data_IF_085124320704
#
_entry.id   IF_085124320704
#
_cell.length_a   1.000
_cell.length_b   1.000
_cell.length_c   1.000
_cell.angle_alpha   90.00
_cell.angle_beta   90.00
_cell.angle_gamma   90.00
#
_symmetry.space_group_name_H-M   'P 1'
#
loop_
_entity.id
_entity.type
_entity.pdbx_description
1 polymer ?
#
# COMPACT_ATOMS: atom_id res chain seq x y z
N UNK A 1 -7.62 -36.38 -9.54
CA UNK A 1 -7.21 -34.95 -10.46
C UNK A 1 -8.70 -34.24 -10.54
N UNK A 2 -8.08 -33.06 -10.13
CA UNK A 2 -9.66 -32.10 -10.50
C UNK A 2 -9.79 -31.17 -9.21
N UNK A 3 -8.87 -30.94 -8.54
CA UNK A 3 -8.15 -29.61 -7.55
C UNK A 3 -7.50 -28.65 -7.15
N UNK A 4 -6.37 -29.08 -8.49
CA UNK A 4 -5.39 -27.93 -8.60
C UNK A 4 -5.43 -26.68 -9.87
N UNK A 5 -6.41 -26.66 -10.35
CA UNK A 5 -6.48 -26.03 -11.65
C UNK A 5 -6.83 -23.93 -11.27
N UNK A 6 -6.78 -23.70 -10.18
CA UNK A 6 -7.25 -22.12 -10.25
C UNK A 6 -6.49 -21.42 -9.13
N UNK A 7 -5.36 -20.94 -9.13
CA UNK A 7 -4.88 -20.14 -8.62
C UNK A 7 -3.98 -19.56 -10.44
N UNK A 8 -4.70 -19.09 -10.94
CA UNK A 8 -4.46 -18.19 -12.25
C UNK A 8 -3.56 -16.33 -11.55
N UNK A 9 -2.70 -16.22 -11.88
CA UNK A 9 -1.87 -15.52 -11.35
C UNK A 9 -1.99 -14.33 -12.34
N UNK A 10 -3.43 -13.52 -11.62
CA UNK A 10 -3.87 -12.21 -12.51
C UNK A 10 -3.82 -11.18 -12.11
N UNK A 11 -3.25 -10.63 -13.39
CA UNK A 11 -2.75 -9.27 -13.20
C UNK A 11 -3.86 -8.11 -13.79
N UNK A 12 -4.36 -8.32 -15.16
CA UNK A 12 -5.08 -7.09 -15.66
C UNK A 12 -6.36 -7.56 -15.08
N UNK A 13 -7.14 -6.03 -14.42
CA UNK A 13 -8.49 -6.70 -14.21
C UNK A 13 -9.47 -7.03 -14.85
N UNK A 14 -9.22 -6.75 -16.12
CA UNK A 14 -10.45 -7.27 -17.25
C UNK A 14 -10.13 -8.68 -18.09
N UNK A 15 -9.12 -8.64 -18.48
CA UNK A 15 -8.39 -10.22 -18.74
C UNK A 15 -7.72 -11.38 -18.10
N UNK A 16 -7.31 -10.94 -16.89
CA UNK A 16 -6.47 -11.57 -15.81
C UNK A 16 -5.12 -12.02 -16.40
N UNK A 17 -4.90 -11.18 -18.13
CA UNK A 17 -3.80 -11.25 -18.27
C UNK A 17 -2.57 -11.06 -17.68
N UNK A 18 -0.76 -10.63 -18.31
CA UNK A 18 -0.19 -10.10 -17.27
C UNK A 18 0.45 -8.57 -17.87
N UNK A 19 0.55 -7.66 -16.91
CA UNK A 19 1.17 -6.49 -17.39
C UNK A 19 2.51 -6.11 -17.82
N UNK A 20 2.31 -5.18 -18.95
CA UNK A 20 3.49 -4.52 -19.86
C UNK A 20 4.11 -3.39 -18.79
N UNK A 21 4.55 -2.81 -18.64
CA UNK A 21 5.89 -1.53 -18.38
C UNK A 21 6.52 -0.85 -19.66
N UNK A 22 5.89 -0.40 -20.09
CA UNK A 22 6.33 0.83 -20.74
C UNK A 22 7.38 1.79 -20.97
N UNK A 23 8.63 2.60 -21.42
CA UNK A 23 9.32 3.65 -21.18
C UNK A 23 8.60 4.62 -21.46
N UNK A 24 7.93 5.23 -22.75
CA UNK A 24 7.00 6.08 -22.75
C UNK A 24 5.60 5.71 -22.39
N UNK A 25 5.16 7.43 -22.25
CA UNK A 25 3.77 7.29 -21.75
C UNK A 25 3.37 7.28 -23.29
N UNK A 26 2.01 6.65 -23.24
CA UNK A 26 1.15 6.66 -24.61
C UNK A 26 0.17 6.82 -24.08
N UNK A 27 -1.08 7.40 -25.03
CA UNK A 27 -2.44 8.31 -24.55
C UNK A 27 -2.98 6.59 -24.20
N UNK A 28 -3.91 6.14 -23.69
CA UNK A 28 -4.60 4.77 -23.53
C UNK A 28 -6.51 5.57 -22.64
N UNK A 29 -7.54 4.84 -23.33
CA UNK A 29 -8.43 4.88 -22.87
C UNK A 29 -8.61 3.66 -21.34
N UNK A 30 -9.58 4.15 -20.63
CA UNK A 30 -9.59 3.04 -19.53
C UNK A 30 -10.90 2.60 -20.10
N UNK A 31 -10.58 0.91 -19.45
CA UNK A 31 -11.78 0.18 -20.22
C UNK A 31 -12.99 -0.10 -19.24
N UNK A 32 -12.74 0.83 -18.28
CA UNK A 32 -14.03 0.80 -17.16
C UNK A 32 -14.75 1.94 -18.00
N UNK A 33 -14.38 3.48 -17.20
CA UNK A 33 -14.90 4.68 -17.77
C UNK A 33 -14.59 4.81 -18.48
N UNK A 34 -13.74 4.92 -20.04
CA UNK A 34 -13.67 5.56 -21.17
C UNK A 34 -12.92 6.56 -20.68
N UNK A 35 -12.51 7.39 -19.83
CA UNK A 35 -11.17 8.49 -19.57
C UNK A 35 -10.40 7.88 -20.43
N UNK A 36 -9.62 8.98 -21.26
CA UNK A 36 -8.42 8.87 -21.69
C UNK A 36 -7.39 9.59 -21.15
N UNK A 37 -6.59 8.87 -20.58
CA UNK A 37 -4.72 9.40 -19.90
C UNK A 37 -3.34 8.72 -20.35
N UNK A 38 -2.93 9.68 -19.81
CA UNK A 38 -1.54 8.71 -20.34
C UNK A 38 -1.05 8.29 -19.45
N UNK A 39 -0.73 7.06 -20.09
CA UNK A 39 -0.08 5.43 -19.46
C UNK A 39 1.32 5.07 -19.73
N UNK A 40 1.68 4.69 -18.52
CA UNK A 40 2.93 3.37 -19.06
C UNK A 40 2.97 2.08 -18.46
N UNK A 41 1.65 1.88 -18.11
CA UNK A 41 1.22 0.66 -17.94
C UNK A 41 0.06 0.13 -18.35
N UNK A 42 0.01 -1.26 -19.33
CA UNK A 42 -1.28 -2.02 -19.98
C UNK A 42 -0.98 -3.49 -19.36
N UNK A 43 -2.10 -3.98 -20.29
CA UNK A 43 -1.87 -5.29 -20.50
C UNK A 43 -1.36 -5.66 -21.40
N UNK A 44 -0.82 -7.36 -21.98
CA UNK A 44 -0.33 -7.40 -22.74
C UNK A 44 -1.42 -7.89 -24.29
N UNK A 45 -2.46 -7.82 -24.07
CA UNK A 45 -4.15 -7.56 -24.65
C UNK A 45 -4.89 -6.30 -24.82
N UNK A 46 -3.73 -5.09 -24.35
CA UNK A 46 -4.11 -3.76 -24.48
C UNK A 46 -5.00 -3.15 -24.00
N UNK A 47 -5.80 -3.58 -22.52
CA UNK A 47 -6.70 -3.46 -21.63
C UNK A 47 -5.56 -2.01 -20.46
N UNK A 48 -6.41 -1.29 -20.35
CA UNK A 48 -5.90 -0.11 -19.31
C UNK A 48 -7.09 0.42 -18.28
N UNK A 49 -6.79 0.35 -17.20
CA UNK A 49 -7.73 0.76 -15.96
C UNK A 49 -6.64 1.78 -15.42
N UNK A 50 -7.66 3.10 -15.02
CA UNK A 50 -7.00 3.85 -14.60
C UNK A 50 -7.11 3.90 -13.13
N UNK A 51 -6.99 4.69 -12.11
CA UNK A 51 -6.33 4.70 -10.85
C UNK A 51 -7.86 4.83 -10.28
N UNK A 52 -8.93 5.66 -10.54
CA UNK A 52 -9.70 5.83 -9.76
C UNK A 52 -11.00 4.66 -9.96
N UNK A 53 -11.13 4.09 -11.42
CA UNK A 53 -11.46 2.74 -11.37
C UNK A 53 -10.58 1.53 -11.15
N UNK A 54 -9.57 1.61 -10.54
CA UNK A 54 -9.13 0.35 -9.75
C UNK A 54 -8.90 0.59 -8.64
N UNK A 55 -9.48 1.72 -8.06
CA UNK A 55 -9.61 2.19 -6.06
C UNK A 55 -11.35 2.06 -5.86
N UNK A 56 -11.84 1.59 -7.57
CA UNK A 56 -13.21 1.50 -6.78
C UNK A 56 -13.62 0.43 -5.67
N UNK A 57 -14.55 1.17 -4.82
CA UNK A 57 -14.82 0.22 -3.82
C UNK A 57 -13.67 0.55 -2.44
N UNK A 58 -13.22 1.36 -2.29
CA UNK A 58 -11.97 1.49 -1.21
C UNK A 58 -13.25 2.15 -0.13
N UNK A 59 -14.41 2.50 0.15
CA UNK A 59 -15.16 3.23 0.78
C UNK A 59 -15.49 1.96 2.16
N UNK A 60 -14.98 0.53 1.51
CA UNK A 60 -15.18 -0.57 2.53
C UNK A 60 -13.84 -0.19 3.57
N UNK A 61 -13.16 0.19 3.07
CA UNK A 61 -12.02 0.41 4.13
C UNK A 61 -12.41 1.58 5.24
N UNK A 62 -12.81 2.51 4.91
CA UNK A 62 -12.97 3.34 6.00
C UNK A 62 -13.74 2.74 7.08
N UNK A 63 -15.06 2.08 6.56
CA UNK A 63 -15.67 1.25 6.94
C UNK A 63 -15.47 -0.12 7.74
N UNK A 64 -14.13 -0.41 7.19
CA UNK A 64 -13.41 -1.69 8.12
C UNK A 64 -12.21 -1.17 9.22
N UNK A 65 -11.85 0.30 9.04
CA UNK A 65 -11.04 0.59 10.16
C UNK A 65 -11.94 1.74 11.19
N UNK A 66 -13.13 2.03 10.79
CA UNK A 66 -14.32 2.95 12.29
C UNK A 66 -14.22 1.35 13.27
N UNK A 67 -14.67 0.14 12.55
CA UNK A 67 -15.15 -0.90 13.74
C UNK A 67 -13.98 -1.55 13.93
N UNK A 68 -13.01 -1.43 13.42
CA UNK A 68 -11.41 -2.49 14.23
C UNK A 68 -11.22 -1.30 15.26
N UNK A 69 -10.27 -2.49 16.04
CA UNK A 69 -9.86 -1.77 17.45
C UNK A 69 -8.46 -2.70 17.70
N UNK A 70 -8.21 -2.94 16.93
CA UNK A 70 -6.70 -3.76 17.38
C UNK A 70 -5.40 -2.79 17.20
N UNK A 71 -4.46 -2.73 17.40
CA UNK A 71 -3.25 -2.04 18.03
C UNK A 71 -2.37 -2.65 17.32
N UNK A 72 -2.38 -3.95 16.31
CA UNK A 72 -1.57 -4.05 14.89
C UNK A 72 -1.69 -3.62 13.83
N UNK A 73 -0.91 -2.63 13.68
CA UNK A 73 -1.19 -2.49 12.10
C UNK A 73 -0.97 -3.52 10.75
N UNK A 74 0.17 -4.52 11.16
CA UNK A 74 -0.24 -5.71 10.29
C UNK A 74 -1.80 -6.46 10.45
N UNK A 75 -2.09 -6.66 11.42
CA UNK A 75 -3.47 -7.36 11.89
C UNK A 75 -4.60 -6.40 10.84
N UNK A 76 -4.93 -5.06 11.09
CA UNK A 76 -5.32 -4.29 10.52
C UNK A 76 -5.52 -4.67 8.55
N UNK A 77 -3.69 -4.09 8.14
CA UNK A 77 -3.77 -3.76 6.92
C UNK A 77 -3.79 -5.54 5.98
N UNK A 78 -3.85 -6.46 7.02
CA UNK A 78 -3.94 -7.96 6.58
C UNK A 78 -5.58 -8.38 6.70
N UNK A 79 -6.27 -7.79 7.27
CA UNK A 79 -7.63 -8.01 7.18
C UNK A 79 -8.32 -6.74 5.63
N UNK A 80 -8.01 -6.29 5.52
CA UNK A 80 -8.16 -4.97 4.61
C UNK A 80 -7.72 -5.96 3.27
N UNK A 81 -6.40 -6.13 3.28
CA UNK A 81 -5.59 -7.20 1.83
C UNK A 81 -6.45 -8.23 1.36
N UNK A 82 -7.35 -8.90 2.26
CA UNK A 82 -8.17 -10.18 2.42
C UNK A 82 -9.69 -9.57 2.14
N UNK A 83 -9.84 -8.36 1.65
CA UNK A 83 -10.89 -8.04 1.07
C UNK A 83 -11.17 -8.28 -0.36
N UNK A 84 -12.14 -8.67 -1.39
CA UNK A 84 -12.02 -8.79 -2.50
C UNK A 84 -11.81 -7.71 -3.60
N UNK A 85 -12.03 -6.49 -3.16
CA UNK A 85 -11.27 -4.95 -4.08
C UNK A 85 -9.79 -4.82 -3.62
N UNK A 86 -9.29 -5.89 -2.69
CA UNK A 86 -7.46 -4.92 -3.42
C UNK A 86 -6.67 -6.84 -3.88
N UNK A 87 -6.09 -5.78 -4.62
CA UNK A 87 -5.18 -7.29 -5.43
C UNK A 87 -4.24 -7.07 -5.25
N UNK A 88 -3.66 -8.19 -5.49
CA UNK A 88 -1.96 -8.32 -5.28
C UNK A 88 -0.98 -7.49 -5.50
N UNK A 89 -1.02 -6.40 -6.26
CA UNK A 89 -0.41 -5.40 -6.79
C UNK A 89 -1.21 -4.07 -7.45
N UNK A 90 -1.55 -3.22 -7.30
CA UNK A 90 -2.61 -1.72 -7.19
C UNK A 90 -2.17 -0.28 -5.95
N UNK A 91 -2.67 0.28 -6.87
CA UNK A 91 -2.98 1.97 -6.01
C UNK A 91 -3.15 1.98 -4.79
N UNK A 92 -4.10 0.71 -4.20
CA UNK A 92 -4.69 0.76 -3.06
C UNK A 92 -3.98 0.68 -1.75
N UNK A 93 -3.18 0.04 -2.29
CA UNK A 93 -2.10 -0.09 -1.33
C UNK A 93 -1.32 1.41 -0.52
N UNK A 94 -1.24 2.52 -1.42
CA UNK A 94 -0.76 4.03 -0.68
C UNK A 94 -2.10 4.08 0.21
N UNK A 95 -2.84 3.64 0.17
CA UNK A 95 -3.84 4.39 1.22
C UNK A 95 -3.71 3.49 2.11
N UNK A 96 -4.00 1.77 2.38
CA UNK A 96 -3.92 0.59 2.82
C UNK A 96 -2.86 1.05 4.28
N UNK A 97 -1.40 0.95 3.91
CA UNK A 97 -0.41 1.40 4.68
C UNK A 97 -0.69 2.23 5.76
N UNK A 98 -0.89 3.83 5.50
CA UNK A 98 -1.51 4.72 6.30
C UNK A 98 -2.70 4.24 6.80
N UNK A 99 -3.80 3.92 6.55
CA UNK A 99 -4.82 3.70 6.89
C UNK A 99 -4.67 2.79 8.23
N UNK A 100 -4.24 1.65 7.91
CA UNK A 100 -3.56 0.64 9.21
C UNK A 100 -2.99 1.25 10.30
N UNK A 101 -2.17 1.78 9.92
CA UNK A 101 -1.48 2.92 10.51
C UNK A 101 -2.09 4.07 12.09
N UNK A 102 -3.25 4.26 10.67
CA UNK A 102 -4.04 5.29 11.99
C UNK A 102 -4.71 4.90 12.68
N UNK A 103 -5.04 3.35 12.36
CA UNK A 103 -6.52 2.45 13.25
C UNK A 103 -5.62 2.31 14.51
N UNK A 104 -4.38 1.85 14.05
CA UNK A 104 -3.59 1.18 15.08
C UNK A 104 -3.22 2.21 16.08
N UNK A 105 -2.87 3.40 15.50
CA UNK A 105 -2.19 4.59 16.26
C UNK A 105 -3.37 4.97 17.64
N UNK A 106 -4.62 4.92 17.15
CA UNK A 106 -4.96 5.24 17.94
C UNK A 106 -5.68 4.38 19.07
N UNK A 107 -6.47 3.38 18.94
CA UNK A 107 -6.22 2.19 19.47
C UNK A 107 -4.88 2.03 20.69
N UNK A 108 -3.66 2.59 20.20
CA UNK A 108 -2.37 2.14 21.36
C UNK A 108 -2.63 3.44 21.70
N UNK A 109 -3.24 4.43 22.11
CA UNK A 109 -3.88 5.44 22.62
C UNK A 109 -3.43 6.95 22.14
N UNK A 110 -3.00 6.68 21.00
CA UNK A 110 -3.07 8.20 20.60
C UNK A 110 -4.00 8.89 20.34
N UNK A 111 -3.60 10.44 20.38
CA UNK A 111 -5.08 11.36 20.24
C UNK A 111 -4.95 11.50 18.44
N UNK A 112 -6.39 11.15 18.13
CA UNK A 112 -6.71 11.19 16.77
C UNK A 112 -8.20 11.23 16.91
N UNK A 113 -8.74 12.27 16.09
CA UNK A 113 -10.28 11.61 15.34
C UNK A 113 -9.91 10.67 14.00
N UNK A 114 -10.32 9.69 14.34
CA UNK A 114 -9.59 8.80 13.47
C UNK A 114 -10.58 8.80 12.16
N UNK A 115 -12.18 9.37 12.00
CA UNK A 115 -13.00 9.14 10.73
C UNK A 115 -12.21 10.66 10.03
N UNK A 116 -11.91 11.55 10.25
CA UNK A 116 -11.41 12.64 9.73
C UNK A 116 -9.72 12.23 9.25
N UNK A 117 -9.12 11.58 10.15
CA UNK A 117 -7.97 11.41 9.96
C UNK A 117 -7.74 10.16 8.57
N UNK A 118 -8.97 9.70 8.89
CA UNK A 118 -8.92 8.38 7.31
C UNK A 118 -9.51 9.10 6.52
N UNK A 119 -10.50 9.70 6.40
CA UNK A 119 -10.60 10.88 4.93
C UNK A 119 -9.60 11.42 4.25
N UNK A 120 -8.44 12.12 5.44
CA UNK A 120 -7.41 12.89 4.81
C UNK A 120 -6.45 11.57 4.18
N UNK A 121 -6.33 10.74 4.30
CA UNK A 121 -5.21 9.52 4.73
C UNK A 121 -5.81 9.03 2.83
N UNK A 122 -7.26 8.68 2.95
CA UNK A 122 -7.86 8.24 1.63
C UNK A 122 -7.50 9.74 0.13
N UNK A 123 -7.85 10.70 0.49
CA UNK A 123 -7.76 11.35 -0.14
C UNK A 123 -6.41 11.83 -0.44
N UNK A 124 -5.38 11.99 0.40
CA UNK A 124 -4.06 12.79 -0.33
C UNK A 124 -3.56 10.85 -1.16
N UNK A 125 -3.59 9.54 -0.44
CA UNK A 125 -3.22 8.34 -1.25
C UNK A 125 -3.83 8.15 -1.92
N UNK A 126 -4.39 8.03 -2.28
CA UNK A 126 -5.43 8.19 -3.78
C UNK A 126 -4.74 9.08 -4.80
N UNK A 127 -3.60 9.99 -4.45
CA UNK A 127 -3.32 11.16 -5.67
C UNK A 127 -1.93 10.26 -5.93
N UNK A 128 -1.24 9.13 -5.20
CA UNK A 128 -0.15 8.70 -5.70
C UNK A 128 -0.54 7.81 -6.36
N UNK A 129 0.10 8.26 -7.85
CA UNK A 129 0.31 7.23 -8.85
C UNK A 129 0.31 5.90 -8.90
N UNK A 130 -0.56 4.77 -9.73
CA UNK A 130 -0.10 3.61 -10.17
C UNK A 130 1.33 3.34 -10.98
N UNK A 131 2.45 2.58 -10.14
CA UNK A 131 3.84 2.04 -10.69
C UNK A 131 4.80 3.31 -10.26
N UNK A 132 4.69 3.82 -9.32
CA UNK A 132 5.42 5.16 -8.79
C UNK A 132 7.22 4.48 -7.95
N UNK A 133 6.63 3.28 -7.26
CA UNK A 133 7.76 2.86 -6.96
C UNK A 133 8.86 1.96 -8.17
N UNK A 134 8.70 1.72 -9.23
CA UNK A 134 9.25 1.61 -10.74
C UNK A 134 9.69 3.08 -11.45
N UNK A 135 8.56 3.98 -11.58
CA UNK A 135 8.91 4.81 -12.58
C UNK A 135 9.70 5.99 -11.84
N UNK A 136 9.26 6.27 -10.55
CA UNK A 136 9.69 7.43 -9.94
C UNK A 136 11.04 6.93 -9.00
N UNK A 137 10.83 5.93 -8.24
CA UNK A 137 11.43 5.08 -7.33
C UNK A 137 11.07 5.64 -5.74
N UNK A 138 9.90 6.28 -5.91
CA UNK A 138 9.21 6.29 -4.46
C UNK A 138 8.14 5.25 -4.32
N UNK A 139 8.22 4.76 -4.00
CA UNK A 139 7.24 3.17 -3.22
C UNK A 139 6.07 3.97 -2.21
N UNK A 140 5.11 3.73 -3.01
CA UNK A 140 3.62 4.32 -2.60
C UNK A 140 3.44 3.81 -1.38
N UNK A 141 3.49 2.73 -0.72
CA UNK A 141 3.48 2.34 0.41
C UNK A 141 4.51 3.28 1.57
N UNK A 142 6.03 3.52 1.10
CA UNK A 142 6.93 4.27 1.79
C UNK A 142 5.95 5.65 2.09
N UNK A 143 5.89 6.00 1.10
CA UNK A 143 4.83 7.49 0.88
C UNK A 143 3.38 7.58 1.73
N UNK A 144 2.43 6.59 1.97
CA UNK A 144 1.42 6.26 2.66
C UNK A 144 2.25 6.26 4.29
N UNK A 145 3.39 6.25 4.77
CA UNK A 145 3.88 6.65 5.91
C UNK A 145 4.01 7.69 6.35
N UNK A 146 4.24 8.57 4.95
CA UNK A 146 4.80 10.43 5.27
C UNK A 146 3.49 10.84 5.72
N UNK A 147 2.69 10.27 4.64
CA UNK A 147 1.06 10.95 5.05
C UNK A 147 0.53 10.74 5.96
N UNK A 148 0.52 9.44 6.62
CA UNK A 148 0.09 8.95 7.94
C UNK A 148 0.91 9.72 9.23
N UNK A 149 2.25 10.67 9.00
CA UNK A 149 2.94 11.19 9.54
C UNK A 149 2.49 12.37 10.01
N UNK A 150 2.38 12.94 8.93
CA UNK A 150 2.02 14.50 8.19
C UNK A 150 -0.01 14.32 8.34
N UNK A 151 -0.81 13.61 8.72
CA UNK A 151 -1.76 13.65 9.71
C UNK A 151 -1.97 13.86 11.16
N UNK A 152 -1.17 13.15 11.53
CA UNK A 152 -0.69 13.13 12.63
C UNK A 152 -0.17 14.24 13.26
N UNK A 153 0.89 14.53 13.05
CA UNK A 153 1.76 15.93 13.14
C UNK A 153 0.64 17.09 12.55
N UNK A 154 -0.10 17.17 11.73
CA UNK A 154 -1.05 18.53 11.27
C UNK A 154 -0.06 18.95 10.13
N UNK A 155 0.80 18.53 9.54
CA UNK A 155 2.21 19.30 8.81
C UNK A 155 1.33 19.88 7.64
N UNK A 156 2.39 21.15 6.80
CA UNK A 156 2.14 21.82 5.97
C UNK A 156 3.22 22.10 5.49
N UNK A 157 3.28 22.78 4.15
CA UNK A 157 4.67 23.04 3.71
C UNK A 157 4.95 24.27 4.25
N UNK A 158 4.45 25.09 5.35
CA UNK A 158 4.73 25.94 5.91
C UNK A 158 5.03 25.42 8.07
N UNK A 159 4.83 24.09 8.10
CA UNK A 159 5.46 23.29 9.47
C UNK A 159 6.94 23.38 9.56
N UNK A 160 7.44 23.67 10.73
CA UNK A 160 9.00 23.04 10.14
C UNK A 160 9.28 21.84 10.73
N UNK A 161 8.86 21.12 11.91
CA UNK A 161 9.49 20.30 12.88
C UNK A 161 8.67 19.38 12.01
N UNK A 162 7.22 19.26 11.93
CA UNK A 162 6.04 18.14 11.42
C UNK A 162 6.52 17.81 9.65
N UNK A 163 6.76 19.06 9.13
CA UNK A 163 7.62 18.87 7.75
C UNK A 163 8.28 18.06 7.29
N UNK A 164 9.61 18.42 8.04
CA UNK A 164 10.98 17.45 8.80
C UNK A 164 10.86 16.07 8.87
N UNK A 165 9.78 15.78 10.05
CA UNK A 165 9.62 14.39 10.45
C UNK A 165 8.47 13.56 9.35
N UNK A 166 8.02 14.07 8.91
CA UNK A 166 7.38 13.75 7.52
C UNK A 166 7.73 13.20 6.59
N UNK A 167 9.06 13.33 5.69
CA UNK A 167 9.75 13.30 5.30
C UNK A 167 10.71 12.34 5.96
N UNK A 168 11.55 12.67 6.84
CA UNK A 168 11.90 11.37 7.53
C UNK A 168 11.08 10.32 7.79
N UNK A 169 10.10 9.91 7.92
CA UNK A 169 9.27 8.93 7.94
C UNK A 169 9.61 7.85 6.44
N UNK A 170 8.75 9.13 5.36
CA UNK A 170 9.14 8.28 4.03
C UNK A 170 10.15 7.72 3.62
N UNK A 171 11.46 8.56 4.12
CA UNK A 171 12.19 8.68 3.82
C UNK A 171 12.94 7.12 4.64
N UNK A 172 12.84 7.08 6.08
CA UNK A 172 13.33 5.23 6.46
C UNK A 172 12.44 4.51 5.71
N UNK A 173 11.44 4.53 5.65
CA UNK A 173 10.54 3.42 4.79
C UNK A 173 11.33 3.24 3.49
N UNK A 174 11.12 3.92 2.56
CA UNK A 174 11.82 4.16 1.52
C UNK A 174 13.05 3.41 1.09
N UNK A 175 14.07 3.51 2.23
CA UNK A 175 15.41 3.62 2.60
C UNK A 175 15.11 1.20 2.72
N UNK A 176 14.19 1.38 3.87
CA UNK A 176 13.86 -0.04 3.99
C UNK A 176 13.48 -1.08 3.03
N UNK A 177 12.70 -0.42 1.94
CA UNK A 177 12.07 -1.04 0.89
C UNK A 177 13.68 -1.00 -0.13
N UNK A 178 14.27 -0.03 -0.10
CA UNK A 178 15.02 0.08 -1.30
C UNK A 178 16.65 -1.31 -1.09
N UNK A 179 16.63 -0.87 0.05
CA UNK A 179 17.73 -1.99 1.18
C UNK A 179 17.11 -3.57 0.50
N UNK A 180 15.76 -3.77 0.45
CA UNK A 180 15.29 -5.22 -0.18
C UNK A 180 14.97 -5.45 -1.40
N UNK A 181 15.09 -4.36 -2.18
CA UNK A 181 14.82 -4.45 -3.70
C UNK A 181 13.93 -5.14 -4.67
N UNK A 182 13.93 -5.01 -6.03
CA UNK A 182 12.47 -5.63 -6.31
C UNK A 182 13.16 -6.92 -7.12
N UNK A 183 12.12 -7.32 -7.93
CA UNK A 183 10.61 -7.01 -8.48
C UNK A 183 9.91 -6.62 -7.02
N UNK A 184 8.70 -5.67 -7.96
CA UNK A 184 7.76 -4.99 -7.03
C UNK A 184 6.74 -6.20 -6.32
N UNK A 185 6.56 -5.86 -4.98
CA UNK A 185 5.55 -6.32 -4.42
C UNK A 185 5.09 -5.61 -3.36
N UNK A 186 3.57 -5.47 -3.38
CA UNK A 186 3.20 -4.46 -2.93
C UNK A 186 2.84 -4.77 -1.42
N UNK A 187 2.78 -5.85 -1.10
CA UNK A 187 2.43 -6.71 -0.06
C UNK A 187 3.68 -6.81 1.13
N UNK A 188 4.62 -7.36 0.44
CA UNK A 188 6.15 -7.12 1.31
C UNK A 188 6.42 -5.31 1.34
N UNK A 189 6.66 -4.75 0.60
CA UNK A 189 6.95 -3.29 0.70
C UNK A 189 5.46 -2.83 1.94
N UNK A 190 4.71 -2.80 1.79
CA UNK A 190 3.27 -2.67 3.10
C UNK A 190 4.12 -3.05 3.99
N UNK A 191 4.39 -4.29 4.40
CA UNK A 191 4.83 -4.78 5.73
C UNK A 191 6.39 -4.15 6.05
N UNK A 192 6.80 -3.82 5.35
CA UNK A 192 8.46 -3.27 5.54
C UNK A 192 8.08 -1.81 5.67
N UNK A 193 7.02 -1.10 5.41
CA UNK A 193 6.60 0.29 5.57
C UNK A 193 6.16 0.22 6.58
N UNK A 194 5.41 -0.58 7.23
CA UNK A 194 4.53 -0.58 8.37
C UNK A 194 5.58 -0.92 9.90
N UNK A 195 6.02 -1.89 9.57
CA UNK A 195 7.35 -2.25 10.27
C UNK A 195 8.37 -1.01 10.89
N UNK A 196 8.24 -0.18 9.79
CA UNK A 196 9.03 1.03 9.92
C UNK A 196 8.95 1.76 10.61
N UNK A 197 7.47 2.56 10.50
CA UNK A 197 6.49 3.21 10.79
C UNK A 197 6.01 3.24 11.90
N UNK A 198 5.94 1.86 12.96
CA UNK A 198 5.46 1.78 14.07
C UNK A 198 6.75 1.99 15.08
N UNK A 199 8.42 1.69 14.83
CA UNK A 199 9.47 2.35 15.35
C UNK A 199 9.38 3.39 15.35
N UNK A 200 9.33 4.20 14.38
CA UNK A 200 9.11 5.30 14.19
C UNK A 200 8.29 6.48 14.52
N UNK A 201 7.68 5.79 14.73
CA UNK A 201 6.13 6.52 15.78
C UNK A 201 6.54 6.15 17.11
N UNK A 202 6.75 5.07 17.48
CA UNK A 202 7.35 4.88 19.32
C UNK A 202 8.34 5.89 19.65
N UNK A 203 9.75 6.12 18.63
CA UNK A 203 10.80 6.79 18.58
C UNK A 203 10.61 8.74 18.81
N UNK A 204 9.60 9.27 18.21
CA UNK A 204 9.03 10.24 17.81
C UNK A 204 7.79 10.66 18.81
N UNK A 205 6.98 9.88 18.81
CA UNK A 205 5.85 9.91 19.48
C UNK A 205 5.62 9.42 20.46
N UNK A 206 6.04 8.97 21.15
CA UNK A 206 6.18 7.86 22.31
C UNK A 206 4.93 6.68 22.35
N UNK A 207 4.34 6.32 21.79
CA UNK A 207 3.04 5.53 21.10
C UNK A 207 3.82 4.47 20.88
N UNK A 208 3.53 3.29 21.87
CA UNK A 208 3.80 1.87 21.54
C UNK A 208 2.14 1.33 20.56
N UNK A 209 2.42 1.05 19.03
CA UNK A 209 1.46 0.08 18.79
C UNK A 209 1.86 -1.54 18.56
N UNK A 210 1.58 -2.29 18.99
CA UNK A 210 1.55 -3.59 18.89
C UNK A 210 1.95 -4.31 17.36
N UNK A 211 3.59 -5.17 17.12
CA UNK A 211 4.11 -5.33 15.97
C UNK A 211 4.39 -6.70 16.50
N UNK A 212 3.65 -7.93 15.83
CA UNK A 212 4.23 -9.02 15.77
C UNK A 212 5.05 -9.50 14.69
N UNK A 213 5.66 -10.48 14.28
CA UNK A 213 6.49 -11.35 13.23
C UNK A 213 5.27 -11.78 11.97
N UNK A 214 5.81 -10.46 10.81
CA UNK A 214 4.94 -10.90 9.93
C UNK A 214 5.34 -12.39 9.00
N UNK A 215 4.21 -12.95 8.58
CA UNK A 215 4.61 -14.20 7.80
C UNK A 215 3.62 -13.69 6.75
N UNK A 216 3.98 -14.14 5.36
CA UNK A 216 3.42 -13.72 4.24
C UNK A 216 2.01 -14.77 3.99
N UNK A 217 1.00 -14.96 3.51
CA UNK A 217 -0.14 -16.05 3.36
C UNK A 217 -0.19 -15.21 1.86
N UNK A 218 0.12 -14.48 1.22
CA UNK A 218 0.19 -13.64 -0.38
C UNK A 218 1.18 -14.40 -1.46
N UNK A 219 1.93 -15.47 -0.97
CA UNK A 219 3.72 -15.95 -1.52
C UNK A 219 2.77 -16.70 -3.13
N UNK A 220 1.63 -17.31 -2.97
CA UNK A 220 1.21 -18.17 -4.33
C UNK A 220 0.59 -17.34 -5.20
N UNK A 221 0.23 -15.83 -4.84
CA UNK A 221 -0.87 -15.53 -5.74
C UNK A 221 -0.11 -14.31 -6.55
N UNK A 222 1.57 -14.21 -6.12
CA UNK A 222 2.23 -13.49 -6.65
C UNK A 222 3.45 -13.89 -7.81
N UNK A 223 3.43 -13.79 -8.95
CA UNK A 223 4.27 -14.02 -10.39
C UNK A 223 5.50 -13.29 -9.97
N UNK A 224 5.51 -12.64 -9.24
CA UNK A 224 7.33 -11.87 -9.09
C UNK A 224 7.58 -12.15 -7.45
N UNK A 225 7.26 -13.08 -7.06
CA UNK A 225 7.39 -13.06 -5.87
C UNK A 225 9.34 -13.68 -5.18
N UNK A 226 9.69 -13.33 -4.71
CA UNK A 226 11.18 -13.72 -4.04
C UNK A 226 11.09 -14.84 -3.52
N UNK A 227 10.18 -15.71 -3.05
CA UNK A 227 9.91 -17.05 -2.21
C UNK A 227 11.30 -16.38 -1.40
N UNK A 228 11.57 -17.71 -1.26
CA UNK A 228 13.02 -17.82 0.03
C UNK A 228 14.11 -16.61 0.52
N UNK A 229 13.99 -15.74 -0.62
CA UNK A 229 14.51 -14.24 -0.67
C UNK A 229 13.86 -12.80 0.15
N UNK A 230 12.51 -13.61 0.01
CA UNK A 230 11.84 -12.86 0.74
C UNK A 230 11.89 -12.70 2.38
N UNK A 231 11.46 -11.49 3.12
CA UNK A 231 12.22 -11.91 4.72
C UNK A 231 10.53 -11.76 5.15
N UNK A 232 9.68 -12.33 4.73
CA UNK A 232 8.27 -12.45 4.75
C UNK A 232 7.75 -13.49 4.27
N UNK A 233 8.88 -14.33 4.10
CA UNK A 233 8.44 -15.79 3.69
C UNK A 233 8.09 -17.06 4.90
N UNK A 234 6.83 -17.53 4.70
CA UNK A 234 6.61 -18.66 5.30
C UNK A 234 7.06 -19.66 5.65
N UNK A 235 8.29 -19.93 4.15
CA UNK A 235 8.78 -21.99 4.73
C UNK A 235 10.08 -21.66 5.50
N UNK A 236 9.83 -21.91 6.65
CA UNK A 236 10.76 -22.39 7.57
C UNK A 236 11.93 -23.42 6.50
N UNK A 237 12.95 -23.20 6.30
CA UNK A 237 14.06 -24.23 5.55
C UNK A 237 13.34 -25.92 5.49
#
# INVERSE_FOLDING_TARGET
MEIEERYRKEECLICKAPLEYLQEDELMECAICHKTEKSKTRCVNGHYVCTECHTSGMDCIISLCLHETSKNPIEIIEKMMSMDFCHMHGPEHHVLVGAALLTAFKHAGGELDLPKALSEMYSRGKEVPGGVCGFWGACGAGISTGIYMSILTKASPLAKEAWGMSNQMTSRALAKIGENGGPRCCKRDSYLAITEAVKFTEEKLGIQMDLDKVVCTHSDRNNQCLKSACPFNNKAV
#
